data_IF_347221018695
#
_entry.id   IF_347221018695
#
_cell.length_a   1.000
_cell.length_b   1.000
_cell.length_c   1.000
_cell.angle_alpha   90.00
_cell.angle_beta   90.00
_cell.angle_gamma   90.00
#
_symmetry.space_group_name_H-M   'P 1'
#
loop_
_entity.id
_entity.type
_entity.pdbx_description
1 polymer ?
#
# COMPACT_ATOMS: atom_id res chain seq x y z
N UNK A 1 24.09 -1.27 19.28
CA UNK A 1 23.13 -0.36 18.91
C UNK A 1 23.70 0.28 17.49
N UNK A 2 22.71 -0.20 16.77
CA UNK A 2 22.65 0.44 15.36
C UNK A 2 22.17 1.88 15.41
N UNK A 3 23.06 3.32 15.45
CA UNK A 3 22.06 4.15 15.27
C UNK A 3 20.76 4.40 14.33
N UNK A 4 19.94 5.37 14.58
CA UNK A 4 18.72 4.62 14.23
C UNK A 4 18.96 5.57 12.57
N UNK A 5 18.40 4.68 11.84
CA UNK A 5 18.76 5.69 10.47
C UNK A 5 18.04 7.32 9.87
N UNK A 6 18.90 7.82 9.95
CA UNK A 6 18.15 9.20 9.47
C UNK A 6 16.84 9.55 8.42
N UNK A 7 16.05 9.95 8.58
CA UNK A 7 14.67 10.43 8.15
C UNK A 7 15.07 10.38 6.61
N UNK A 8 16.17 11.11 6.31
CA UNK A 8 16.47 11.37 4.70
C UNK A 8 16.59 10.51 4.27
N UNK A 9 17.54 9.13 5.02
CA UNK A 9 17.89 8.31 4.22
C UNK A 9 16.56 6.86 4.59
N UNK A 10 16.17 6.59 5.42
CA UNK A 10 14.36 6.30 4.98
C UNK A 10 13.91 6.85 3.78
N UNK A 11 13.71 8.29 3.76
CA UNK A 11 12.92 8.69 2.66
C UNK A 11 13.30 8.11 1.30
N UNK A 12 15.03 7.95 1.23
CA UNK A 12 15.14 7.50 -0.41
C UNK A 12 15.35 6.18 -0.23
N UNK A 13 15.58 5.09 0.78
CA UNK A 13 15.12 3.63 0.76
C UNK A 13 13.56 3.71 0.47
N UNK A 14 12.32 4.20 0.88
CA UNK A 14 11.40 4.19 0.45
C UNK A 14 10.54 3.46 -0.86
N UNK A 15 11.74 5.19 -1.57
CA UNK A 15 11.87 5.23 -2.72
C UNK A 15 11.82 3.80 -3.73
N UNK A 16 12.76 3.88 -2.86
CA UNK A 16 13.18 1.94 -3.99
C UNK A 16 11.93 0.62 -4.14
N UNK A 17 11.38 1.03 -3.11
CA UNK A 17 9.50 0.10 -2.83
C UNK A 17 8.44 0.62 -3.59
N UNK A 18 8.38 1.82 -4.10
CA UNK A 18 7.91 2.50 -4.98
C UNK A 18 8.46 2.47 -6.54
N UNK A 19 9.22 2.81 -6.55
CA UNK A 19 9.93 2.05 -7.70
C UNK A 19 10.06 0.84 -8.43
N UNK A 20 10.10 -0.14 -7.71
CA UNK A 20 9.79 -1.85 -8.05
C UNK A 20 7.76 -2.12 -8.12
N UNK A 21 6.91 -1.07 -7.53
CA UNK A 21 5.56 -1.15 -7.58
C UNK A 21 4.85 -0.29 -9.03
N UNK A 22 6.14 0.48 -9.30
CA UNK A 22 5.69 1.25 -10.56
C UNK A 22 6.22 0.40 -11.96
N UNK A 23 7.42 -0.05 -11.79
CA UNK A 23 8.44 -0.55 -12.91
C UNK A 23 8.18 -2.57 -13.04
N UNK A 24 8.15 -2.82 -12.24
CA UNK A 24 7.88 -3.87 -11.93
C UNK A 24 6.67 -4.80 -11.97
N UNK A 25 5.78 -4.12 -11.14
CA UNK A 25 4.57 -4.73 -10.97
C UNK A 25 3.24 -3.61 -11.85
N UNK A 26 3.84 -2.97 -12.10
CA UNK A 26 2.75 -1.66 -13.48
C UNK A 26 1.82 -1.03 -12.85
N UNK A 27 2.02 -0.72 -11.51
CA UNK A 27 1.13 -0.06 -10.52
C UNK A 27 1.50 2.05 -10.80
N UNK A 28 0.81 2.48 -11.79
CA UNK A 28 0.95 3.54 -12.34
C UNK A 28 0.39 4.37 -11.10
N UNK A 29 -0.59 3.86 -10.42
CA UNK A 29 -0.88 5.12 -9.29
C UNK A 29 0.31 5.58 -8.41
N UNK A 30 1.06 4.83 -8.94
CA UNK A 30 2.34 5.39 -7.40
C UNK A 30 3.75 5.59 -8.18
N UNK A 31 3.00 6.14 -9.36
CA UNK A 31 3.92 6.99 -10.27
C UNK A 31 3.97 8.80 -9.78
N UNK A 32 3.91 9.19 -8.81
CA UNK A 32 3.59 10.35 -8.12
C UNK A 32 5.16 10.90 -7.57
N UNK A 33 4.95 12.14 -6.89
CA UNK A 33 6.42 12.27 -6.23
C UNK A 33 6.44 11.61 -4.77
N UNK A 34 8.07 11.55 -4.92
CA UNK A 34 8.73 10.55 -4.25
C UNK A 34 9.55 11.16 -2.71
N UNK A 35 9.32 12.68 -2.92
CA UNK A 35 10.58 13.58 -2.75
C UNK A 35 10.50 13.17 -1.23
N UNK A 36 11.53 13.19 -0.34
CA UNK A 36 12.02 13.20 0.93
C UNK A 36 10.50 13.74 1.72
N UNK A 37 10.40 13.06 2.79
CA UNK A 37 9.94 13.09 4.06
C UNK A 37 10.34 14.42 5.05
N UNK A 38 9.65 14.90 5.65
CA UNK A 38 10.54 16.18 6.46
C UNK A 38 10.05 15.34 8.59
N UNK A 39 10.77 15.76 9.24
CA UNK A 39 10.31 15.57 10.29
C UNK A 39 9.12 16.65 10.99
N UNK A 40 8.24 15.87 11.42
CA UNK A 40 6.99 16.50 11.66
C UNK A 40 7.54 17.21 13.04
N UNK A 41 7.02 18.97 12.76
CA UNK A 41 7.72 19.46 14.05
C UNK A 41 6.23 19.60 14.85
N UNK A 42 6.63 20.05 16.44
CA UNK A 42 5.28 20.06 17.58
C UNK A 42 5.07 18.34 17.72
N UNK A 43 6.50 17.20 17.66
CA UNK A 43 6.24 15.89 18.07
C UNK A 43 5.29 15.65 19.12
N UNK A 44 5.19 16.14 20.29
CA UNK A 44 5.03 15.63 21.46
C UNK A 44 2.97 15.87 20.91
N UNK A 45 2.71 17.15 20.56
CA UNK A 45 1.28 17.25 20.20
C UNK A 45 1.10 15.91 19.52
N UNK A 46 1.56 15.67 18.58
CA UNK A 46 1.39 15.07 17.18
C UNK A 46 0.87 13.83 17.76
N UNK A 47 1.97 12.94 18.87
CA UNK A 47 1.96 11.99 19.63
C UNK A 47 1.22 11.42 20.88
N UNK A 48 0.60 12.56 21.09
CA UNK A 48 -0.46 12.85 22.13
C UNK A 48 -1.86 12.35 21.46
N UNK A 49 -1.82 12.95 20.08
CA UNK A 49 -2.87 12.51 19.27
C UNK A 49 -2.81 10.73 18.59
N UNK A 50 -1.91 10.11 18.61
CA UNK A 50 -1.79 9.21 18.34
C UNK A 50 -1.18 9.28 16.56
N UNK A 51 -0.53 10.25 16.15
CA UNK A 51 -0.72 10.43 14.86
C UNK A 51 0.90 9.78 14.78
N UNK A 52 1.25 9.40 13.48
CA UNK A 52 2.54 9.03 13.18
C UNK A 52 3.02 9.63 11.65
N UNK A 53 2.13 10.66 11.34
CA UNK A 53 2.55 11.59 10.68
C UNK A 53 1.48 12.65 9.92
N UNK A 54 2.04 13.27 9.16
CA UNK A 54 0.90 14.99 8.49
C UNK A 54 1.28 14.93 7.40
N UNK A 55 0.39 14.82 6.33
CA UNK A 55 0.57 15.66 5.01
C UNK A 55 0.03 16.83 4.46
N UNK A 56 0.32 17.93 4.61
CA UNK A 56 -0.39 19.14 4.20
C UNK A 56 -0.77 19.06 2.83
N UNK A 57 -2.41 19.12 2.37
CA UNK A 57 -2.97 18.79 1.78
C UNK A 57 -2.54 19.79 0.35
N UNK A 58 -2.80 21.03 1.29
CA UNK A 58 -2.14 22.39 -0.14
C UNK A 58 -0.91 22.55 -0.63
N UNK A 59 0.11 22.13 0.15
CA UNK A 59 1.58 22.40 -0.01
C UNK A 59 2.29 21.14 -0.69
N UNK A 60 1.47 19.62 0.04
CA UNK A 60 2.13 18.48 -0.52
C UNK A 60 3.24 18.11 0.50
N UNK A 61 3.55 19.02 1.43
CA UNK A 61 4.52 18.60 2.55
C UNK A 61 3.89 17.46 2.85
N UNK A 62 5.12 16.32 3.24
CA UNK A 62 4.80 15.29 4.12
C UNK A 62 5.57 15.43 4.91
N UNK A 63 4.90 14.79 6.06
CA UNK A 63 6.00 14.54 7.43
C UNK A 63 5.97 13.70 8.73
N UNK A 64 6.73 13.08 9.16
CA UNK A 64 6.66 12.03 9.88
C UNK A 64 7.25 12.14 10.99
N UNK A 65 6.34 11.96 12.33
CA UNK A 65 6.64 11.83 13.87
C UNK A 65 7.88 10.78 14.04
N UNK A 66 8.83 11.30 14.17
CA UNK A 66 9.98 10.89 14.78
C UNK A 66 10.36 10.11 16.33
N UNK A 67 8.91 10.42 17.07
CA UNK A 67 9.10 10.14 18.28
C UNK A 67 7.95 8.66 18.42
N UNK A 68 7.35 8.39 16.81
CA UNK A 68 7.01 6.87 16.47
C UNK A 68 7.92 5.56 17.15
N UNK A 69 7.46 4.44 17.14
CA UNK A 69 8.49 3.65 17.45
C UNK A 69 9.21 3.50 15.95
N UNK A 70 10.31 2.63 15.98
CA UNK A 70 11.73 2.60 15.17
C UNK A 70 11.29 1.71 14.22
N UNK A 71 10.87 0.82 14.46
CA UNK A 71 9.59 -0.29 13.64
C UNK A 71 8.42 0.44 12.54
N UNK A 72 7.69 1.13 12.98
CA UNK A 72 6.80 2.24 12.59
C UNK A 72 7.23 3.01 11.61
N UNK A 73 8.18 3.44 11.51
CA UNK A 73 9.38 4.34 10.89
C UNK A 73 9.08 4.31 8.71
N UNK A 74 9.51 3.25 8.81
CA UNK A 74 9.26 2.93 7.23
C UNK A 74 7.81 2.92 6.64
N UNK A 75 7.66 2.13 7.08
CA UNK A 75 5.40 2.18 7.07
C UNK A 75 5.03 3.65 6.69
N UNK A 76 5.11 4.55 8.02
CA UNK A 76 5.12 5.94 8.22
C UNK A 76 5.11 7.11 6.76
N UNK A 77 6.76 6.54 6.68
CA UNK A 77 7.19 7.03 5.80
C UNK A 77 6.57 7.09 3.95
N UNK A 78 6.42 5.61 3.91
CA UNK A 78 5.50 4.91 2.66
C UNK A 78 3.88 5.49 2.68
N UNK A 79 3.49 5.39 3.74
CA UNK A 79 2.17 6.47 4.37
C UNK A 79 1.86 7.75 4.20
N UNK A 80 2.96 8.61 4.22
CA UNK A 80 3.08 9.78 3.91
C UNK A 80 2.79 10.11 2.34
N UNK A 81 4.19 9.49 1.89
CA UNK A 81 4.47 9.27 0.35
C UNK A 81 3.06 8.81 -0.38
N UNK A 82 2.19 7.84 -0.39
CA UNK A 82 1.04 7.78 -0.36
C UNK A 82 0.24 9.08 -0.61
N UNK A 83 -0.03 9.53 0.66
CA UNK A 83 -0.83 10.74 0.91
C UNK A 83 -0.95 11.45 -0.38
N UNK A 84 0.79 11.88 -0.68
CA UNK A 84 1.41 13.27 -1.23
C UNK A 84 0.97 12.70 -3.25
N UNK A 85 1.04 11.24 -3.15
CA UNK A 85 0.39 10.95 -4.81
C UNK A 85 -1.09 11.26 -4.79
N UNK A 86 -1.68 11.87 -3.49
CA UNK A 86 -3.24 12.12 -3.87
C UNK A 86 -4.08 10.90 -3.44
N UNK A 87 -3.38 9.74 -2.55
CA UNK A 87 -4.27 8.72 -2.42
C UNK A 87 -4.61 9.27 -0.78
N UNK A 88 -5.74 9.62 -1.06
CA UNK A 88 -6.68 10.13 0.07
C UNK A 88 -7.25 9.29 0.74
N UNK A 89 -7.84 8.16 0.42
CA UNK A 89 -8.38 7.53 1.33
C UNK A 89 -7.49 6.54 2.58
N UNK A 90 -8.16 6.43 3.70
CA UNK A 90 -7.33 5.79 4.66
C UNK A 90 -6.96 4.37 4.33
N UNK A 91 -7.83 3.77 3.99
CA UNK A 91 -7.32 2.18 3.44
C UNK A 91 -6.51 2.03 2.41
N UNK A 92 -7.02 2.80 1.18
CA UNK A 92 -5.95 2.72 -0.18
C UNK A 92 -4.84 3.43 0.74
N UNK A 93 -4.49 4.03 0.87
CA UNK A 93 -2.91 4.75 1.90
C UNK A 93 -2.06 3.72 2.47
N UNK A 94 -2.66 3.20 3.53
CA UNK A 94 -2.38 2.56 4.56
C UNK A 94 -2.07 1.11 3.07
N UNK A 95 -2.93 0.82 2.28
CA UNK A 95 -2.56 -0.85 1.80
C UNK A 95 -1.65 -0.20 1.00
N UNK A 96 -1.75 0.77 -0.09
CA UNK A 96 -0.21 1.02 -0.23
C UNK A 96 1.03 1.66 -0.18
N UNK A 97 0.99 1.93 0.87
CA UNK A 97 1.96 1.71 1.81
C UNK A 97 2.63 0.53 2.69
N UNK A 98 2.24 -0.66 2.86
CA UNK A 98 1.79 -1.75 3.12
C UNK A 98 2.77 -2.66 1.97
N UNK A 99 2.26 -2.35 0.45
CA UNK A 99 2.57 -3.08 -0.62
C UNK A 99 3.82 -1.94 -0.99
N UNK A 100 4.15 -0.78 -0.81
CA UNK A 100 5.27 0.03 -0.86
C UNK A 100 6.96 -0.79 -0.15
N UNK A 101 6.37 -0.94 1.15
CA UNK A 101 7.27 -1.96 1.90
C UNK A 101 7.34 -2.93 1.96
N UNK A 102 6.80 -3.76 0.83
CA UNK A 102 6.45 -5.48 0.64
C UNK A 102 7.54 -5.89 -0.38
N UNK A 103 7.39 -4.54 -1.64
CA UNK A 103 8.56 -4.16 -2.28
C UNK A 103 9.81 -4.13 -2.44
N UNK A 104 9.80 -3.58 -1.45
CA UNK A 104 11.15 -2.62 -0.54
C UNK A 104 12.40 -3.78 -0.71
N UNK A 105 13.13 -3.48 -0.76
CA UNK A 105 14.70 -4.64 -0.61
C UNK A 105 14.86 -4.65 0.62
N UNK A 106 15.03 -3.61 1.54
CA UNK A 106 15.21 -3.49 2.47
C UNK A 106 14.18 -4.05 3.34
N UNK A 107 14.91 -5.44 4.27
CA UNK A 107 14.16 -5.93 5.24
C UNK A 107 13.65 -5.23 5.81
N UNK A 108 14.02 -4.02 6.81
CA UNK A 108 13.30 -3.04 7.52
C UNK A 108 11.85 -2.62 7.12
N UNK A 109 12.05 -2.47 5.67
CA UNK A 109 10.55 -2.01 5.26
C UNK A 109 9.50 -3.15 5.10
N UNK A 110 10.01 -4.27 4.56
CA UNK A 110 9.24 -5.67 4.77
C UNK A 110 8.75 -5.71 5.80
N UNK A 111 9.41 -5.84 6.99
CA UNK A 111 9.42 -6.56 8.36
C UNK A 111 8.31 -5.17 8.78
N UNK A 112 8.68 -3.98 8.79
CA UNK A 112 7.51 -2.95 9.08
C UNK A 112 6.01 -2.68 8.44
N UNK A 113 6.44 -3.72 7.25
CA UNK A 113 4.63 -3.25 6.64
C UNK A 113 4.04 -4.91 6.97
N UNK A 114 4.82 -6.34 7.07
CA UNK A 114 4.12 -7.73 7.64
C UNK A 114 3.77 -7.10 9.36
N UNK A 115 4.28 -6.11 10.49
CA UNK A 115 4.01 -6.28 11.93
C UNK A 115 2.71 -5.44 11.27
N UNK A 116 2.70 -4.00 10.28
CA UNK A 116 1.29 -3.48 10.57
C UNK A 116 0.55 -4.29 9.88
N UNK A 117 0.69 -5.01 8.39
CA UNK A 117 -0.61 -6.14 8.07
C UNK A 117 -0.77 -7.11 9.65
N UNK A 118 0.02 -7.35 10.12
CA UNK A 118 -0.03 -8.75 11.23
C UNK A 118 -1.34 -7.79 12.49
N UNK A 119 -0.83 -6.83 12.60
CA UNK A 119 -1.94 -5.60 13.29
C UNK A 119 -3.08 -5.36 13.33
N UNK A 120 -3.31 -5.64 11.38
CA UNK A 120 -4.12 -4.89 11.33
C UNK A 120 -5.43 -6.29 11.48
N UNK A 121 -4.71 -7.69 10.49
CA UNK A 121 -5.61 -8.82 10.97
C UNK A 121 -5.73 -8.88 12.36
N UNK A 122 -5.02 -8.73 13.28
CA UNK A 122 -5.56 -9.23 14.48
C UNK A 122 -6.81 -8.31 15.03
N UNK A 123 -6.68 -7.27 14.76
CA UNK A 123 -7.88 -6.45 15.17
C UNK A 123 -8.76 -6.41 14.72
N UNK A 124 -9.21 -7.00 13.17
CA UNK A 124 -10.62 -7.53 12.59
C UNK A 124 -11.08 -8.59 13.05
N UNK A 125 -9.98 -9.61 14.05
CA UNK A 125 -10.62 -10.76 14.40
C UNK A 125 -11.06 -11.22 15.82
N UNK A 126 -11.83 -12.23 16.33
CA UNK A 126 -12.68 -11.90 17.31
C UNK A 126 -11.57 -12.36 18.60
N UNK A 127 -12.17 -11.82 19.79
CA UNK A 127 -10.90 -11.86 21.01
C UNK A 127 -9.90 -12.96 21.17
N UNK A 128 -11.10 -14.19 21.06
CA UNK A 128 -10.43 -15.63 21.07
C UNK A 128 -9.86 -15.83 20.76
N UNK A 129 -9.75 -16.08 19.08
CA UNK A 129 -9.28 -15.94 18.19
C UNK A 129 -7.87 -14.85 17.61
N UNK A 130 -8.01 -13.38 18.07
CA UNK A 130 -6.86 -13.47 18.02
C UNK A 130 -5.94 -13.43 19.15
N UNK A 131 -5.88 -13.52 20.36
CA UNK A 131 -5.26 -14.19 21.20
C UNK A 131 -4.64 -15.70 21.18
N UNK A 132 -5.27 -16.82 20.55
CA UNK A 132 -4.95 -17.68 19.74
C UNK A 132 -3.56 -17.56 19.07
N UNK A 133 -3.97 -16.44 17.69
CA UNK A 133 -2.90 -16.08 16.66
C UNK A 133 -1.51 -15.35 17.26
N UNK A 134 -2.01 -14.28 18.24
CA UNK A 134 -0.78 -14.03 18.69
C UNK A 134 -0.07 -14.74 19.39
N UNK A 135 -0.53 -15.97 20.39
CA UNK A 135 0.12 -17.03 21.19
C UNK A 135 0.95 -17.57 20.37
N UNK A 136 1.02 -17.60 19.03
CA UNK A 136 1.84 -18.48 18.07
C UNK A 136 2.60 -17.62 17.54
N UNK A 137 2.55 -16.28 17.24
CA UNK A 137 3.45 -14.91 17.01
C UNK A 137 4.54 -15.78 17.62
N UNK A 138 5.84 -14.81 17.15
CA UNK A 138 7.10 -14.29 17.43
C UNK A 138 7.19 -13.28 18.44
N UNK A 139 7.10 -13.42 19.75
CA UNK A 139 7.63 -12.71 21.03
C UNK A 139 7.91 -11.35 20.31
N UNK A 140 8.95 -11.15 19.82
CA UNK A 140 9.59 -9.78 18.88
C UNK A 140 7.97 -8.92 18.33
N UNK A 141 7.60 -9.68 17.40
CA UNK A 141 6.47 -9.33 16.64
C UNK A 141 5.36 -8.59 17.28
N UNK A 142 4.94 -9.65 18.55
CA UNK A 142 4.18 -9.13 19.55
C UNK A 142 4.49 -7.77 19.78
N UNK A 143 5.67 -7.81 20.58
CA UNK A 143 5.63 -6.90 21.18
C UNK A 143 5.66 -5.55 20.64
N UNK A 144 5.77 -5.24 19.18
CA UNK A 144 6.16 -4.18 18.27
C UNK A 144 5.02 -3.87 17.85
N UNK A 145 4.04 -4.92 17.61
CA UNK A 145 2.53 -4.56 17.56
C UNK A 145 1.92 -4.23 18.82
N UNK A 146 2.38 -4.49 19.96
CA UNK A 146 1.57 -3.56 21.66
C UNK A 146 2.25 -2.23 21.33
N UNK A 147 3.09 -2.02 21.13
CA UNK A 147 4.14 -0.44 20.69
C UNK A 147 3.69 0.42 19.93
N UNK A 148 2.88 -0.21 18.52
CA UNK A 148 2.49 0.32 18.17
C UNK A 148 0.69 1.06 18.56
N UNK A 149 0.24 0.09 18.68
CA UNK A 149 -1.24 -0.05 19.25
C UNK A 149 -1.01 0.89 20.50
N UNK A 150 -0.12 0.88 21.30
CA UNK A 150 0.28 2.10 22.46
C UNK A 150 -0.09 3.22 21.89
N UNK A 151 1.19 3.41 21.05
CA UNK A 151 1.64 4.85 20.46
C UNK A 151 0.05 5.43 19.69
N UNK A 152 -0.47 4.46 19.15
CA UNK A 152 -1.65 5.49 18.28
C UNK A 152 -2.96 5.49 19.43
N UNK A 153 -2.76 5.33 20.45
CA UNK A 153 -3.56 5.32 21.50
C UNK A 153 -3.94 7.23 21.97
N UNK A 154 -5.14 7.91 21.54
CA UNK A 154 -5.29 9.30 21.91
C UNK A 154 -5.27 9.41 23.39
N UNK A 155 -4.25 9.81 23.56
CA UNK A 155 -4.02 10.80 25.23
C UNK A 155 -4.48 11.44 25.68
N UNK A 156 -4.89 12.67 25.02
CA UNK A 156 -5.63 13.86 24.88
C UNK A 156 -6.46 14.01 23.86
N UNK A 157 -7.51 14.06 24.06
CA UNK A 157 -8.20 14.02 23.15
C UNK A 157 -8.90 16.06 22.56
N UNK A 158 -8.73 16.19 21.33
CA UNK A 158 -8.99 17.92 21.01
C UNK A 158 -10.48 17.60 21.20
N UNK A 159 -10.52 19.02 21.73
CA UNK A 159 -12.10 19.43 21.28
C UNK A 159 -12.61 19.93 20.17
N UNK A 160 -11.60 20.43 19.28
CA UNK A 160 -11.42 21.05 18.24
C UNK A 160 -11.30 20.15 17.29
N UNK A 161 -12.00 19.56 16.17
CA UNK A 161 -11.95 18.24 15.13
C UNK A 161 -12.27 18.88 14.10
N UNK A 162 -11.38 19.71 13.01
CA UNK A 162 -11.36 20.24 12.17
C UNK A 162 -11.63 19.93 10.95
N UNK A 163 -11.96 18.28 10.82
CA UNK A 163 -12.77 17.63 9.59
C UNK A 163 -14.02 17.62 9.91
N UNK A 164 -14.72 17.77 11.54
CA UNK A 164 -16.12 17.65 11.81
C UNK A 164 -16.41 19.27 11.65
N UNK A 165 -15.76 20.32 11.43
CA UNK A 165 -15.58 21.66 11.08
C UNK A 165 -16.19 21.96 9.66
N UNK A 166 -15.30 20.84 9.36
CA UNK A 166 -14.94 21.56 7.18
C UNK A 166 -16.45 20.53 6.92
N UNK A 167 -16.91 19.99 7.47
CA UNK A 167 -17.87 18.95 7.03
C UNK A 167 -19.41 19.27 7.78
N UNK A 168 -18.93 19.88 8.50
CA UNK A 168 -20.22 20.67 8.82
C UNK A 168 -20.52 22.63 8.18
N UNK A 169 -19.55 22.45 7.62
CA UNK A 169 -19.47 23.11 6.79
C UNK A 169 -19.96 22.93 4.86
N UNK A 170 -19.45 21.76 4.80
CA UNK A 170 -19.48 21.34 3.30
C UNK A 170 -21.29 20.92 3.36
N UNK A 171 -21.68 20.58 4.61
CA UNK A 171 -23.03 20.02 4.61
C UNK A 171 -23.07 18.40 4.34
N UNK A 172 -22.03 17.83 4.58
CA UNK A 172 -21.92 16.31 4.02
C UNK A 172 -21.82 15.69 5.17
N UNK A 173 -22.68 15.17 5.33
CA UNK A 173 -22.86 13.94 6.60
C UNK A 173 -21.88 12.57 5.85
N UNK A 174 -21.05 12.81 5.80
CA UNK A 174 -20.57 11.57 5.81
C UNK A 174 -20.07 10.97 6.43
N UNK A 175 -20.25 9.63 6.79
CA UNK A 175 -20.41 8.34 8.07
C UNK A 175 -18.26 8.40 8.27
N UNK A 176 -18.32 8.68 9.41
CA UNK A 176 -16.58 9.18 9.79
C UNK A 176 -16.95 7.65 10.21
N UNK A 177 -15.91 6.53 8.77
CA UNK A 177 -16.04 5.26 9.65
C UNK A 177 -15.05 5.51 11.10
N UNK A 178 -15.47 4.19 11.55
CA UNK A 178 -14.48 3.65 12.83
C UNK A 178 -13.36 3.27 13.00
N UNK A 179 -12.53 3.37 13.21
CA UNK A 179 -10.92 2.60 13.30
C UNK A 179 -10.98 1.36 13.04
N UNK A 180 -12.24 0.42 13.93
CA UNK A 180 -12.17 -0.82 13.39
C UNK A 180 -12.56 -1.16 11.67
N UNK A 181 -13.75 -0.24 11.42
CA UNK A 181 -13.88 -0.23 10.15
C UNK A 181 -13.41 0.09 9.15
N UNK A 182 -12.02 0.89 9.25
CA UNK A 182 -10.71 1.38 8.26
C UNK A 182 -10.12 0.09 8.37
N UNK A 183 -9.79 -1.03 9.83
CA UNK A 183 -8.53 -2.42 10.01
C UNK A 183 -9.22 -2.82 9.14
N UNK A 184 -11.13 -3.26 9.17
CA UNK A 184 -11.05 -4.75 8.43
C UNK A 184 -11.78 -4.66 7.05
N UNK A 185 -11.31 -3.10 6.23
CA UNK A 185 -11.71 -2.54 5.01
C UNK A 185 -10.14 -2.97 4.84
N UNK A 186 -8.81 -2.30 5.37
CA UNK A 186 -7.97 -2.98 4.79
C UNK A 186 -7.80 -4.38 4.76
N UNK A 187 -8.02 -4.98 5.87
CA UNK A 187 -8.35 -6.48 5.88
C UNK A 187 -8.16 -7.18 4.90
N UNK A 188 -9.54 -6.68 4.06
CA UNK A 188 -10.57 -7.10 3.06
C UNK A 188 -9.30 -7.00 1.67
N UNK A 189 -8.60 -5.83 1.63
CA UNK A 189 -7.44 -5.76 0.74
C UNK A 189 -6.15 -6.60 0.85
N UNK A 190 -5.74 -7.27 1.87
CA UNK A 190 -4.77 -7.57 2.40
C UNK A 190 -4.64 -9.10 2.11
N UNK A 191 -6.10 -9.53 2.00
CA UNK A 191 -6.77 -10.75 2.05
C UNK A 191 -6.57 -10.87 0.42
N UNK A 192 -6.94 -10.21 -0.52
CA UNK A 192 -7.40 -10.10 -1.64
C UNK A 192 -6.31 -10.19 -2.61
N UNK A 193 -4.67 -9.08 -1.61
CA UNK A 193 -3.84 -9.37 -2.49
C UNK A 193 -3.01 -10.61 -1.95
N UNK A 194 -2.98 -11.44 -0.57
CA UNK A 194 -2.26 -12.72 -0.52
C UNK A 194 -3.16 -13.61 -1.41
N UNK A 195 -4.61 -13.84 -1.63
CA UNK A 195 -5.04 -14.31 -2.37
C UNK A 195 -4.54 -14.68 -3.91
N UNK A 196 -4.34 -13.66 -4.39
CA UNK A 196 -4.28 -12.96 -5.69
C UNK A 196 -2.50 -13.27 -6.38
N UNK A 197 -1.62 -12.94 -5.14
CA UNK A 197 -0.24 -13.57 -5.67
C UNK A 197 0.17 -14.37 -5.03
N UNK A 198 -0.22 -14.78 -4.42
CA UNK A 198 0.33 -16.11 -2.94
C UNK A 198 0.05 -17.45 -3.58
N UNK A 199 -1.63 -17.33 -3.32
CA UNK A 199 -2.36 -18.39 -3.14
C UNK A 199 -2.97 -19.12 -4.67
N UNK A 200 -3.19 -17.96 -5.35
CA UNK A 200 -3.62 -18.42 -6.87
C UNK A 200 -2.45 -18.96 -7.75
N UNK A 201 -1.44 -18.73 -7.60
CA UNK A 201 -0.14 -19.15 -8.46
C UNK A 201 0.32 -20.41 -7.64
N UNK A 202 -0.06 -20.63 -6.75
CA UNK A 202 -0.01 -21.66 -6.21
C UNK A 202 -0.44 -23.41 -6.50
N UNK A 203 -2.11 -22.90 -7.20
CA UNK A 203 -2.99 -23.69 -7.55
C UNK A 203 -3.27 -23.76 -9.10
N UNK A 204 -2.50 -22.69 -9.52
CA UNK A 204 -3.05 -22.60 -10.86
C UNK A 204 -1.51 -23.15 -11.75
N UNK A 205 -2.14 -23.95 -12.53
CA UNK A 205 -0.56 -23.96 -13.26
C UNK A 205 -0.17 -23.26 -14.11
N UNK A 206 1.19 -22.71 -14.02
CA UNK A 206 1.84 -21.60 -14.84
C UNK A 206 0.87 -21.65 -16.32
N UNK A 207 0.39 -20.95 -16.79
CA UNK A 207 -0.23 -20.88 -18.34
C UNK A 207 1.18 -20.77 -18.85
N UNK A 208 1.28 -21.25 -19.80
CA UNK A 208 2.86 -21.66 -21.36
C UNK A 208 2.65 -20.25 -21.65
N UNK A 209 3.40 -19.49 -21.43
CA UNK A 209 3.35 -18.65 -22.39
C UNK A 209 3.00 -18.88 -23.82
N UNK A 210 1.98 -17.95 -24.55
CA UNK A 210 1.48 -18.35 -25.79
C UNK A 210 2.82 -17.94 -26.75
N UNK A 211 3.58 -19.11 -27.20
CA UNK A 211 4.60 -18.84 -28.12
C UNK A 211 4.17 -19.12 -29.66
N UNK A 212 4.06 -18.14 -30.56
CA UNK A 212 3.00 -18.19 -31.51
C UNK A 212 3.75 -19.15 -32.47
N UNK A 213 4.91 -19.56 -32.39
CA UNK A 213 5.85 -20.68 -33.11
C UNK A 213 5.59 -22.51 -32.54
N UNK A 214 5.01 -22.22 -31.14
CA UNK A 214 4.68 -23.77 -30.65
C UNK A 214 3.75 -24.76 -31.62
N UNK A 215 4.03 -24.81 -32.48
CA UNK A 215 3.41 -26.27 -33.61
C UNK A 215 2.84 -27.32 -32.72
N UNK A 216 2.93 -27.53 -31.13
CA UNK A 216 1.89 -28.46 -30.08
C UNK A 216 0.60 -27.43 -29.16
N UNK A 217 0.53 -26.25 -29.80
CA UNK A 217 -0.14 -25.69 -28.95
C UNK A 217 -1.98 -25.92 -30.02
N UNK A 218 -2.50 -26.87 -29.70
CA UNK A 218 -3.99 -27.25 -30.30
C UNK A 218 -4.78 -25.94 -29.92
N UNK A 219 -5.23 -25.80 -31.12
CA UNK A 219 -6.53 -24.11 -30.84
C UNK A 219 -7.37 -24.68 -29.94
N UNK A 220 -7.18 -24.34 -28.93
CA UNK A 220 -8.55 -24.78 -27.75
C UNK A 220 -9.66 -23.96 -28.00
N UNK A 221 -9.57 -23.34 -28.81
CA UNK A 221 -11.01 -22.31 -29.06
C UNK A 221 -11.92 -22.83 -29.90
N UNK A 222 -11.65 -24.40 -30.76
CA UNK A 222 -12.41 -24.59 -31.74
C UNK A 222 -12.94 -24.30 -32.26
N UNK A 223 -12.98 -22.85 -32.83
CA UNK A 223 -13.51 -21.43 -33.63
C UNK A 223 -12.84 -22.47 -35.22
N UNK A 224 -13.75 -22.54 -36.53
CA UNK A 224 -13.06 -22.32 -37.32
C UNK A 224 -12.36 -21.32 -37.72
N UNK A 225 -11.40 -21.77 -38.41
CA UNK A 225 -10.16 -20.53 -39.12
C UNK A 225 -11.02 -19.61 -40.06
N UNK A 226 -11.03 -18.49 -39.97
CA UNK A 226 -11.87 -17.82 -41.42
C UNK A 226 -11.00 -18.23 -42.49
N UNK A 227 -11.10 -17.80 -43.62
CA UNK A 227 -9.92 -18.06 -44.95
C UNK A 227 -8.57 -16.95 -44.94
N UNK A 228 -8.05 -17.34 -44.65
CA UNK A 228 -6.95 -16.86 -44.86
C UNK A 228 -7.30 -15.37 -45.73
N UNK A 229 -6.55 -14.41 -45.49
CA UNK A 229 -6.25 -12.61 -46.15
C UNK A 229 -5.55 -12.82 -47.42
N UNK A 230 -6.59 -13.12 -48.11
CA UNK A 230 -6.04 -12.88 -49.62
C UNK A 230 -5.71 -12.00 -50.04
N UNK A 231 -4.26 -12.08 -50.46
CA UNK A 231 -3.50 -10.99 -51.10
C UNK A 231 -4.51 -10.22 -52.49
N UNK A 232 -4.54 -9.00 -51.78
CA UNK A 232 -4.95 -8.44 -52.81
C UNK A 232 -3.78 -7.10 -52.42
N UNK A 233 -2.94 -7.33 -53.22
CA UNK A 233 -2.22 -6.09 -53.73
C UNK A 233 -1.16 -6.69 -54.89
N UNK A 234 -2.46 -6.17 -55.94
CA UNK A 234 -1.65 -5.38 -57.29
C UNK A 234 -2.42 -5.06 -58.35
N UNK A 235 -2.34 -4.20 -58.71
CA UNK A 235 -2.70 -3.11 -59.70
C UNK A 235 -3.80 -1.53 -59.74
N UNK A 236 -2.91 -0.85 -59.36
CA UNK A 236 -3.15 0.22 -59.80
C UNK A 236 -2.05 0.72 -60.92
N UNK A 237 -1.44 0.46 -61.97
CA UNK A 237 -0.82 1.12 -62.57
C UNK A 237 -1.19 2.46 -63.62
N UNK A 238 -0.74 3.16 -63.16
CA UNK A 238 -0.74 4.04 -64.57
C UNK A 238 -2.11 3.86 -65.81
N UNK A 239 -2.36 5.06 -65.73
CA UNK A 239 -2.89 5.94 -67.00
C UNK A 239 -3.76 7.06 -66.72
N UNK A 240 -3.84 8.32 -67.11
CA UNK A 240 -3.08 9.29 -68.07
C UNK A 240 -2.80 10.48 -68.13
N UNK A 241 -2.50 11.04 -68.70
CA UNK A 241 -2.16 12.31 -69.26
C UNK A 241 -2.48 13.70 -68.75
#
# INVERSE_FOLDING_TARGET
MSAEPSLKKLSEQADNGFDHLVYDNYYAVFAGSTAPVKELGMSEFFTSQGQMGYTAAITGEAAVNMDAPGVMLPFAVCREMCFRMCIASQRDKHFGAFLACQANEDLQFQYSGYVMAYRYCLNALPENVASTVAARANAQVTKDAEAWNEFVKVKEPIEFDPDEFINKIAQKESHKKTPAEIDLEIVQLLVSWHYEKIVLPSIVEPVKEFDPYDETMVDLTGLPHGPAPTEAVEEVTEEAA
#
